data_IF_513377205447
#
_entry.id   IF_513377205447
#
_cell.length_a   1.000
_cell.length_b   1.000
_cell.length_c   1.000
_cell.angle_alpha   90.00
_cell.angle_beta   90.00
_cell.angle_gamma   90.00
#
_symmetry.space_group_name_H-M   'P 1'
#
loop_
_entity.id
_entity.type
_entity.pdbx_description
1 polymer ?
#
# COMPACT_ATOMS: atom_id res chain seq x y z
N UNK A 1 -0.96 -16.38 15.47
CA UNK A 1 -0.84 -14.50 15.60
C UNK A 1 -1.41 -14.05 14.68
N UNK A 2 -2.75 -12.82 15.29
CA UNK A 2 -3.34 -11.96 14.89
C UNK A 2 -2.73 -10.93 14.55
N UNK A 3 -1.48 -10.48 12.99
CA UNK A 3 -1.19 -9.68 12.50
C UNK A 3 -2.26 -8.30 12.22
N UNK A 4 -1.46 -7.00 12.32
CA UNK A 4 -2.37 -5.96 11.76
C UNK A 4 -1.23 -5.43 10.72
N UNK A 5 -1.17 -5.35 9.27
CA UNK A 5 -0.49 -4.92 8.47
C UNK A 5 -1.21 -3.80 7.65
N UNK A 6 0.12 -3.01 6.89
CA UNK A 6 -0.63 -1.39 6.28
C UNK A 6 0.07 -1.86 4.53
N UNK A 7 -1.21 -1.35 3.92
CA UNK A 7 -0.91 -1.69 2.40
C UNK A 7 -1.43 -0.19 1.56
N UNK A 8 -0.44 0.02 0.93
CA UNK A 8 -0.67 1.16 0.13
C UNK A 8 -1.12 0.66 -1.34
N UNK A 9 -2.13 1.14 -2.19
CA UNK A 9 -2.85 0.89 -2.61
C UNK A 9 -2.06 2.51 -3.61
N UNK A 10 -1.54 2.00 -5.04
CA UNK A 10 -0.54 3.16 -5.22
C UNK A 10 -1.45 4.04 -5.96
N UNK A 11 -1.05 5.38 -6.87
CA UNK A 11 -1.84 5.96 -7.64
C UNK A 11 -2.31 5.47 -9.07
N UNK A 12 -1.42 4.81 -9.86
CA UNK A 12 -1.78 3.77 -10.63
C UNK A 12 -2.74 2.60 -10.39
N UNK A 13 -3.20 2.28 -9.26
CA UNK A 13 -3.66 1.31 -9.33
C UNK A 13 -5.38 2.08 -8.85
N UNK A 14 -5.31 3.33 -8.94
CA UNK A 14 -6.62 3.49 -8.77
C UNK A 14 -6.94 4.24 -10.31
N UNK A 15 -5.90 4.74 -11.10
CA UNK A 15 -6.34 5.10 -12.51
C UNK A 15 -6.30 4.09 -13.17
N UNK A 16 -5.70 2.80 -12.69
CA UNK A 16 -6.16 1.74 -13.96
C UNK A 16 -7.81 0.99 -13.27
N UNK A 17 -8.13 1.36 -12.71
CA UNK A 17 -9.28 0.94 -11.89
C UNK A 17 -9.33 -0.45 -11.26
N UNK A 18 -8.21 -0.75 -10.62
CA UNK A 18 -7.94 -2.37 -10.06
C UNK A 18 -8.25 -2.26 -8.31
N UNK A 19 -8.31 -1.48 -7.69
CA UNK A 19 -8.35 -1.20 -6.21
C UNK A 19 -9.74 -1.81 -5.73
N UNK A 20 -10.71 -2.46 -6.09
CA UNK A 20 -12.31 -3.09 -6.03
C UNK A 20 -11.08 -4.32 -6.25
N UNK A 21 -10.66 -5.07 -7.20
CA UNK A 21 -10.25 -5.96 -7.53
C UNK A 21 -9.08 -6.63 -6.48
N UNK A 22 -8.24 -5.63 -6.42
CA UNK A 22 -7.02 -5.99 -5.26
C UNK A 22 -7.72 -6.25 -3.86
N UNK A 23 -8.85 -5.62 -3.34
CA UNK A 23 -9.48 -5.29 -2.19
C UNK A 23 -9.94 -6.53 -2.03
N UNK A 24 -10.95 -6.92 -3.19
CA UNK A 24 -11.54 -8.25 -2.99
C UNK A 24 -10.72 -9.21 -3.22
N UNK A 25 -9.71 -9.68 -3.46
CA UNK A 25 -8.43 -10.90 -3.19
C UNK A 25 -8.02 -10.88 -1.60
N UNK A 26 -7.57 -9.35 -1.16
CA UNK A 26 -7.70 -9.50 0.34
C UNK A 26 -8.39 -10.21 1.06
N UNK A 27 -9.61 -9.64 1.23
CA UNK A 27 -10.96 -10.55 1.48
C UNK A 27 -11.20 -11.67 1.42
N UNK A 28 -11.17 -12.31 0.55
CA UNK A 28 -11.41 -13.81 -0.30
C UNK A 28 -10.29 -14.49 0.45
N UNK A 29 -9.03 -13.99 0.84
CA UNK A 29 -7.85 -14.82 1.38
C UNK A 29 -7.86 -14.84 3.27
N UNK A 30 -9.03 -13.78 3.69
CA UNK A 30 -9.84 -14.12 5.12
C UNK A 30 -9.56 -12.70 5.99
N UNK A 31 -8.41 -12.18 5.16
CA UNK A 31 -8.15 -10.93 5.89
C UNK A 31 -9.48 -9.60 6.39
N UNK A 32 -9.07 -9.38 7.13
CA UNK A 32 -10.53 -8.05 7.76
C UNK A 32 -10.01 -6.72 7.80
N UNK A 33 -10.31 -6.24 6.70
CA UNK A 33 -9.97 -4.58 6.71
C UNK A 33 -10.30 -4.20 7.92
N UNK A 34 -9.50 -3.03 8.20
CA UNK A 34 -9.66 -3.10 10.06
C UNK A 34 -9.79 -1.22 9.55
N UNK A 35 -9.48 -0.21 8.34
CA UNK A 35 -8.88 0.73 8.11
C UNK A 35 -8.85 1.05 6.99
N UNK A 36 -9.80 2.24 6.00
CA UNK A 36 -9.32 2.81 4.65
C UNK A 36 -9.52 3.89 4.77
N UNK A 37 -8.21 4.42 3.90
CA UNK A 37 -8.54 5.79 3.64
C UNK A 37 -8.09 6.34 2.26
N UNK A 38 -9.11 7.13 1.58
CA UNK A 38 -8.00 7.31 0.98
C UNK A 38 -7.21 8.92 0.90
N UNK A 39 -6.38 9.06 0.26
CA UNK A 39 -5.55 10.44 0.61
C UNK A 39 -4.73 10.99 -0.51
N UNK A 40 -3.80 12.46 -0.59
CA UNK A 40 -2.87 12.33 -1.14
C UNK A 40 -1.54 12.57 -0.38
N UNK A 41 -0.65 11.85 -0.73
CA UNK A 41 0.54 12.06 0.61
C UNK A 41 1.07 12.99 0.66
N UNK A 42 1.66 13.53 1.60
CA UNK A 42 2.57 14.99 1.54
C UNK A 42 3.27 14.32 1.97
N UNK A 43 4.58 15.46 1.69
CA UNK A 43 5.92 15.53 1.41
C UNK A 43 6.40 14.80 2.71
N UNK A 44 6.34 15.10 3.90
CA UNK A 44 6.83 14.48 5.02
C UNK A 44 6.52 13.38 5.51
N UNK A 45 5.05 12.72 4.99
CA UNK A 45 4.30 11.67 5.29
C UNK A 45 5.28 10.49 4.43
N UNK A 46 5.78 10.63 3.53
CA UNK A 46 6.25 10.16 1.84
C UNK A 46 7.52 9.78 2.59
N UNK A 47 8.64 10.69 2.84
CA UNK A 47 9.54 10.75 3.41
C UNK A 47 9.86 10.08 4.79
N UNK A 48 8.66 9.90 5.47
CA UNK A 48 9.13 8.63 6.32
C UNK A 48 8.70 7.78 6.52
N UNK A 49 7.57 7.78 5.40
CA UNK A 49 7.13 6.20 5.36
C UNK A 49 8.58 5.20 4.36
N UNK A 50 9.14 5.96 3.71
CA UNK A 50 10.40 5.89 2.66
C UNK A 50 11.86 6.22 3.28
N UNK A 51 11.69 6.40 4.35
CA UNK A 51 13.06 6.81 5.26
C UNK A 51 14.28 6.22 4.65
N UNK A 52 14.15 4.74 4.86
CA UNK A 52 15.17 3.67 4.02
C UNK A 52 16.00 3.91 2.87
N UNK A 53 14.79 4.73 2.22
CA UNK A 53 15.67 4.69 0.81
C UNK A 53 15.85 6.52 0.17
N UNK A 54 15.39 7.88 1.06
CA UNK A 54 14.83 8.71 0.72
C UNK A 54 16.22 9.24 0.49
N UNK A 55 17.38 8.99 0.33
CA UNK A 55 18.62 8.79 -0.14
C UNK A 55 19.11 8.66 -1.28
N UNK A 56 18.08 7.74 -1.73
CA UNK A 56 18.68 7.08 -2.90
C UNK A 56 18.67 7.84 -4.22
N UNK A 57 19.31 7.65 -5.16
CA UNK A 57 18.79 8.10 -6.93
C UNK A 57 17.88 8.21 -7.09
N UNK A 58 17.13 7.34 -6.79
CA UNK A 58 15.51 6.79 -7.60
C UNK A 58 14.08 7.70 -7.09
N UNK A 59 14.89 8.12 -5.78
CA UNK A 59 14.08 8.66 -4.49
C UNK A 59 12.90 9.57 -5.31
N UNK A 60 13.57 10.82 -5.71
CA UNK A 60 12.68 11.62 -6.56
C UNK A 60 11.89 11.18 -7.36
N UNK A 61 12.05 10.46 -8.40
CA UNK A 61 10.78 9.49 -9.35
C UNK A 61 9.70 9.32 -8.75
N UNK A 62 10.21 8.18 -7.50
CA UNK A 62 9.52 7.66 -6.26
C UNK A 62 8.25 8.49 -6.01
N UNK A 63 8.85 9.83 -5.50
CA UNK A 63 8.18 10.70 -4.95
C UNK A 63 7.03 11.14 -5.97
N UNK A 64 7.53 11.36 -7.09
CA UNK A 64 6.58 12.35 -8.02
C UNK A 64 5.72 11.36 -8.76
N UNK A 65 6.04 9.81 -8.65
CA UNK A 65 5.07 8.84 -8.87
C UNK A 65 4.21 8.59 -7.47
N UNK A 66 4.06 8.45 -6.51
CA UNK A 66 3.52 8.74 -5.01
C UNK A 66 2.49 9.61 -4.87
N UNK A 67 3.04 11.31 -5.74
CA UNK A 67 1.82 11.98 -5.50
C UNK A 67 1.75 12.76 -6.91
N UNK A 68 1.30 11.78 -8.04
CA UNK A 68 0.82 11.97 -8.85
C UNK A 68 -0.87 11.60 -8.83
N UNK A 69 -1.16 11.02 -7.63
CA UNK A 69 -2.77 10.97 -7.61
C UNK A 69 -2.70 10.46 -5.91
N UNK A 70 -4.32 10.52 -5.93
CA UNK A 70 -4.52 9.74 -4.35
C UNK A 70 -4.08 8.06 -4.32
N UNK A 71 -4.01 7.97 -3.25
CA UNK A 71 -3.96 6.58 -2.88
C UNK A 71 -4.83 6.29 -2.01
N UNK A 72 -5.11 4.77 -1.86
CA UNK A 72 -6.05 4.24 -0.79
C UNK A 72 -5.13 3.59 0.36
N UNK A 73 -4.88 3.23 1.55
CA UNK A 73 -4.18 2.95 2.91
C UNK A 73 -5.15 1.67 3.20
N UNK A 74 -4.72 0.71 3.28
CA UNK A 74 -5.62 -0.11 3.77
C UNK A 74 -4.77 -0.98 5.25
N UNK A 75 -5.49 -1.02 5.97
CA UNK A 75 -5.26 -2.07 7.20
C UNK A 75 -5.89 -2.56 7.36
N UNK A 76 -4.87 -4.45 7.32
CA UNK A 76 -5.69 -5.33 7.26
C UNK A 76 -5.24 -6.62 8.26
N UNK A 77 -6.13 -7.06 9.24
CA UNK A 77 -5.70 -7.88 9.72
C UNK A 77 -6.13 -9.34 9.71
N UNK A 78 -5.36 -10.18 10.67
CA UNK A 78 -5.33 -11.65 9.84
C UNK A 78 -4.49 -12.76 10.31
N UNK A 79 -4.45 -14.04 10.64
CA UNK A 79 -3.49 -14.87 11.13
C UNK A 79 -2.47 -14.41 9.93
N UNK A 80 -0.87 -14.53 10.16
CA UNK A 80 -0.07 -13.97 9.35
C UNK A 80 -0.19 -13.45 8.24
N UNK A 81 -0.88 -12.20 8.53
CA UNK A 81 -1.16 -11.10 7.36
C UNK A 81 -0.14 -10.56 7.02
N UNK A 82 0.80 -10.10 7.63
CA UNK A 82 2.25 -9.43 7.00
C UNK A 82 2.52 -10.58 5.69
N UNK A 83 2.97 -11.71 5.78
CA UNK A 83 3.18 -12.85 4.64
C UNK A 83 2.04 -12.71 3.93
N UNK A 84 0.81 -13.13 3.79
CA UNK A 84 0.03 -13.28 3.12
C UNK A 84 -0.56 -12.27 2.68
N UNK A 85 0.01 -10.76 3.09
CA UNK A 85 -0.07 -10.09 2.32
C UNK A 85 0.81 -9.66 1.14
N UNK A 86 2.08 -9.87 1.60
CA UNK A 86 3.10 -10.23 0.88
C UNK A 86 3.18 -11.45 -0.31
N UNK A 87 2.28 -12.65 -0.05
CA UNK A 87 2.23 -13.32 -1.26
C UNK A 87 1.18 -13.20 -2.41
N UNK A 88 0.23 -12.65 -1.63
CA UNK A 88 -1.15 -12.21 -2.71
C UNK A 88 -0.56 -10.51 -3.54
N UNK A 89 0.29 -10.06 -3.07
CA UNK A 89 0.67 -8.66 -3.66
C UNK A 89 2.12 -9.13 -5.03
N UNK A 90 2.56 -10.40 -4.75
CA UNK A 90 3.82 -11.04 -5.40
C UNK A 90 5.22 -10.45 -4.79
N UNK A 91 6.24 -10.42 -6.20
CA UNK A 91 7.95 -9.59 -5.32
C UNK A 91 7.44 -8.02 -5.76
N UNK A 92 8.02 -7.60 -5.09
CA UNK A 92 8.29 -6.08 -5.28
C UNK A 92 9.04 -6.08 -5.91
N UNK A 93 9.42 -5.19 -6.74
CA UNK A 93 10.09 -4.52 -7.37
C UNK A 93 11.39 -3.22 -6.80
#
# INVERSE_FOLDING_TARGET
MIETTLVLLKPDCLADRHCGDVISRFEASGLEIVGCKMMLLADDVLAEHYAHVKDRPFYPGLKSFMQSGPVIALALSGENAVVLVRDLMGPTD
#
